data_IF_981185277539
#
_entry.id   IF_981185277539
#
_cell.length_a   1.000
_cell.length_b   1.000
_cell.length_c   1.000
_cell.angle_alpha   90.00
_cell.angle_beta   90.00
_cell.angle_gamma   90.00
#
_symmetry.space_group_name_H-M   'P 1'
#
loop_
_entity.id
_entity.type
_entity.pdbx_description
1 polymer ?
#
# COMPACT_ATOMS: atom_id res chain seq x y z
N UNK A 1 27.09 11.81 -15.55
CA UNK A 1 26.12 12.43 -14.15
C UNK A 1 25.20 11.55 -13.88
N UNK A 2 25.23 11.09 -12.62
CA UNK A 2 24.03 9.89 -12.28
C UNK A 2 23.32 10.65 -11.31
N UNK A 3 22.40 11.29 -11.76
CA UNK A 3 21.14 11.89 -11.34
C UNK A 3 19.52 11.24 -11.41
N UNK A 4 19.32 10.16 -10.82
CA UNK A 4 17.72 9.67 -10.85
C UNK A 4 17.49 10.02 -9.26
N UNK A 5 16.37 11.08 -9.12
CA UNK A 5 15.48 10.46 -8.33
C UNK A 5 14.32 11.02 -8.33
N UNK A 6 13.68 9.85 -9.48
CA UNK A 6 12.34 9.95 -9.60
C UNK A 6 11.81 9.28 -8.22
N UNK A 7 12.17 9.81 -7.22
CA UNK A 7 11.81 8.90 -5.70
C UNK A 7 10.25 9.39 -5.86
N UNK A 8 9.31 9.44 -6.28
CA UNK A 8 7.92 10.43 -6.65
C UNK A 8 6.67 9.27 -6.28
N UNK A 9 6.27 9.28 -5.11
CA UNK A 9 5.26 8.62 -5.03
C UNK A 9 5.21 7.24 -4.94
N UNK A 10 5.86 6.77 -6.03
CA UNK A 10 5.67 4.66 -6.49
C UNK A 10 6.61 4.25 -4.84
N UNK A 11 7.40 4.46 -4.14
CA UNK A 11 8.13 4.46 -3.09
C UNK A 11 6.76 4.04 -1.88
N UNK A 12 6.39 5.02 -1.36
CA UNK A 12 5.67 5.01 -0.90
C UNK A 12 4.16 3.95 -0.72
N UNK A 13 3.81 3.57 -1.96
CA UNK A 13 2.64 2.60 -2.66
C UNK A 13 3.47 1.10 -2.49
N UNK A 14 4.70 1.03 -3.13
CA UNK A 14 5.28 -0.09 -2.22
C UNK A 14 5.63 -0.62 -0.68
N UNK A 15 6.07 0.62 -0.08
CA UNK A 15 5.96 -0.29 1.21
C UNK A 15 5.10 0.07 1.75
N UNK A 16 3.74 0.97 1.68
CA UNK A 16 1.97 0.13 2.14
C UNK A 16 2.12 -0.99 1.48
N UNK A 17 2.54 -1.49 0.72
CA UNK A 17 1.60 -2.52 0.05
C UNK A 17 2.42 -3.59 1.20
N UNK A 18 3.77 -3.68 1.02
CA UNK A 18 4.78 -4.25 2.01
C UNK A 18 3.76 -4.67 3.27
N UNK A 19 3.53 -3.32 3.95
CA UNK A 19 3.19 -3.53 5.35
C UNK A 19 1.79 -4.43 5.43
N UNK A 20 0.70 -3.47 3.87
CA UNK A 20 -0.63 -4.44 4.15
C UNK A 20 -0.48 -5.63 3.53
N UNK A 21 0.47 -6.57 3.16
CA UNK A 21 0.40 -7.76 3.06
C UNK A 21 1.45 -8.58 4.45
N UNK A 22 2.34 -7.70 5.55
CA UNK A 22 2.64 -7.90 6.12
C UNK A 22 1.40 -8.43 7.22
N UNK A 23 0.43 -7.39 7.03
CA UNK A 23 -0.40 -7.09 8.22
C UNK A 23 -1.74 -8.00 7.77
N UNK A 24 -1.65 -8.40 6.40
CA UNK A 24 -2.91 -9.95 5.86
C UNK A 24 -2.35 -10.65 6.54
N UNK A 25 -1.08 -11.17 6.38
CA UNK A 25 -0.46 -12.65 7.00
C UNK A 25 -0.60 -12.57 8.58
N UNK A 26 0.10 -11.51 9.11
CA UNK A 26 0.18 -11.46 11.05
C UNK A 26 -1.32 -11.70 10.83
N UNK A 27 -2.76 -10.83 10.82
CA UNK A 27 -4.01 -10.59 10.90
C UNK A 27 -5.15 -11.17 9.73
N UNK A 28 -5.29 -12.32 9.73
CA UNK A 28 -6.10 -12.95 8.60
C UNK A 28 -7.60 -12.38 8.94
N UNK A 29 -7.64 -12.12 10.70
CA UNK A 29 -9.22 -12.13 10.55
C UNK A 29 -9.28 -10.89 10.62
N UNK A 30 -8.70 -10.00 10.24
CA UNK A 30 -8.85 -8.97 10.02
C UNK A 30 -9.49 -8.22 8.35
N UNK A 31 -10.16 -7.69 8.31
CA UNK A 31 -10.61 -7.62 6.56
C UNK A 31 -9.66 -6.39 5.93
N UNK A 32 -9.59 -6.84 4.75
CA UNK A 32 -8.80 -6.18 3.84
C UNK A 32 -8.89 -4.77 3.61
N UNK A 33 -10.32 -4.39 3.66
CA UNK A 33 -10.63 -3.12 4.19
C UNK A 33 -10.09 -2.73 5.10
N UNK A 34 -9.96 -3.08 6.49
CA UNK A 34 -10.01 -2.38 7.62
C UNK A 34 -8.13 -2.39 7.50
N UNK A 35 -7.64 -3.27 7.09
CA UNK A 35 -6.17 -2.94 6.85
C UNK A 35 -5.42 -2.16 6.02
N UNK A 36 -6.65 -1.99 4.84
CA UNK A 36 -5.82 -0.86 3.87
C UNK A 36 -6.39 0.63 4.38
N UNK A 37 -7.36 0.81 5.35
CA UNK A 37 -7.78 1.81 5.87
C UNK A 37 -6.61 2.75 6.80
N UNK A 38 -6.11 1.57 7.85
CA UNK A 38 -4.69 1.67 8.62
C UNK A 38 -3.84 1.80 7.75
N UNK A 39 -3.47 1.24 6.51
CA UNK A 39 -2.34 1.67 5.68
C UNK A 39 -2.72 2.87 5.21
N UNK A 40 -3.60 2.91 4.74
CA UNK A 40 -4.28 4.30 3.77
C UNK A 40 -3.89 5.79 5.02
N UNK A 41 -4.47 5.69 6.03
CA UNK A 41 -3.66 6.50 7.05
C UNK A 41 -2.49 6.77 7.00
N UNK A 42 -1.72 5.34 7.70
CA UNK A 42 -0.70 5.62 7.71
C UNK A 42 0.01 6.18 6.82
N UNK A 43 0.58 5.87 5.57
CA UNK A 43 1.37 6.17 4.69
C UNK A 43 0.85 7.75 3.74
N UNK A 44 -0.51 8.00 4.04
CA UNK A 44 -1.23 9.15 3.66
C UNK A 44 -1.31 8.20 1.97
N UNK A 45 -2.01 7.22 1.57
CA UNK A 45 -2.42 7.07 0.66
C UNK A 45 -3.81 7.55 -0.17
N UNK A 46 -3.30 7.94 -1.31
CA UNK A 46 -4.85 8.16 -2.05
C UNK A 46 -6.06 6.94 -2.47
N UNK A 47 -7.10 7.40 -2.17
CA UNK A 47 -7.86 6.41 -2.69
C UNK A 47 -7.63 5.85 -4.13
N UNK A 48 -7.02 6.75 -4.78
CA UNK A 48 -6.12 6.12 -6.16
C UNK A 48 -5.17 5.05 -6.02
N UNK A 49 -4.68 5.09 -4.82
CA UNK A 49 -2.98 4.19 -4.55
C UNK A 49 -4.27 2.77 -3.99
N UNK A 50 -5.06 2.80 -3.28
CA UNK A 50 -5.60 2.14 -2.79
C UNK A 50 -6.36 1.01 -3.48
N UNK A 51 -7.18 2.07 -4.88
CA UNK A 51 -7.39 1.50 -5.96
C UNK A 51 -6.89 0.37 -6.80
N UNK A 52 -5.55 1.04 -6.77
CA UNK A 52 -4.60 0.17 -7.69
C UNK A 52 -3.90 -0.92 -6.89
N UNK A 53 -4.09 -1.13 -5.21
CA UNK A 53 -3.50 -1.99 -4.69
C UNK A 53 -4.56 -2.67 -4.71
N UNK A 54 -5.72 -3.08 -4.33
CA UNK A 54 -7.10 -3.76 -4.87
C UNK A 54 -7.27 -4.11 -6.20
N UNK A 55 -6.98 -3.30 -6.67
CA UNK A 55 -7.13 -4.11 -8.63
C UNK A 55 -5.91 -5.03 -9.11
N UNK A 56 -4.80 -4.92 -8.28
CA UNK A 56 -3.54 -5.57 -8.92
C UNK A 56 -3.17 -6.46 -7.57
N UNK A 57 -4.04 -6.77 -6.32
CA UNK A 57 -3.95 -7.93 -5.72
C UNK A 57 -5.21 -9.16 -5.57
N UNK A 58 -6.58 -8.16 -6.40
CA UNK A 58 -7.83 -8.95 -6.81
C UNK A 58 -7.60 -9.79 -7.91
N UNK A 59 -6.78 -11.35 -7.76
CA UNK A 59 -7.16 -12.93 -8.30
C UNK A 59 -7.52 -13.60 -7.20
#
# INVERSE_FOLDING_TARGET
MPQHPTQKTGDKTKQALTELCQLFEQHPEKSRQELLQQVEVKFDLTPKECAFLNQNFGK
#
